data_IF_960904308789
#
_entry.id   IF_960904308789
#
_cell.length_a   1.000
_cell.length_b   1.000
_cell.length_c   1.000
_cell.angle_alpha   90.00
_cell.angle_beta   90.00
_cell.angle_gamma   90.00
#
_symmetry.space_group_name_H-M   'P 1'
#
loop_
_entity.id
_entity.type
_entity.pdbx_description
1 polymer ?
#
# COMPACT_ATOMS: atom_id res chain seq x y z
N UNK A 1 -20.99 8.91 19.33
CA UNK A 1 -19.53 8.99 19.48
C UNK A 1 -18.60 8.71 18.02
N UNK A 2 -17.49 9.67 17.39
CA UNK A 2 -17.09 9.80 16.31
C UNK A 2 -16.39 8.37 16.46
N UNK A 3 -16.69 7.89 15.35
CA UNK A 3 -15.77 6.71 14.89
C UNK A 3 -14.29 7.00 13.92
N UNK A 4 -13.30 7.14 15.06
CA UNK A 4 -12.51 7.31 14.46
C UNK A 4 -11.15 6.19 14.99
N UNK A 5 -10.16 5.97 14.55
CA UNK A 5 -8.97 5.07 15.29
C UNK A 5 -8.70 6.18 16.47
N UNK A 6 -7.86 5.52 17.31
CA UNK A 6 -7.26 5.63 18.82
C UNK A 6 -6.20 7.37 18.11
N UNK A 7 -5.59 8.27 19.10
CA UNK A 7 -4.24 8.78 18.56
C UNK A 7 -3.40 8.53 18.87
N UNK A 8 -2.29 9.30 19.16
CA UNK A 8 -1.09 8.51 19.13
C UNK A 8 0.07 9.79 20.11
N UNK A 9 0.79 9.67 21.23
CA UNK A 9 1.90 10.69 20.97
C UNK A 9 2.63 10.93 20.40
N UNK A 10 2.76 9.62 19.43
CA UNK A 10 4.12 9.96 18.92
C UNK A 10 3.85 10.14 17.48
N UNK A 11 2.92 10.65 17.01
CA UNK A 11 2.43 11.19 15.77
C UNK A 11 1.87 11.94 15.98
N UNK A 12 1.12 13.02 14.70
CA UNK A 12 0.47 13.87 14.30
C UNK A 12 -0.24 13.01 13.34
N UNK A 13 -2.08 12.87 13.13
CA UNK A 13 -2.15 12.38 12.13
C UNK A 13 -3.29 13.12 11.35
N UNK A 14 -3.35 13.45 9.90
CA UNK A 14 -4.22 14.14 8.90
C UNK A 14 -4.70 13.22 8.00
N UNK A 15 -6.02 13.20 7.57
CA UNK A 15 -6.73 12.84 6.25
C UNK A 15 -6.55 13.81 5.19
N UNK A 16 -6.53 13.52 4.18
CA UNK A 16 -5.77 14.22 2.62
C UNK A 16 -6.84 13.10 1.34
N UNK A 17 -7.12 14.14 0.88
CA UNK A 17 -8.07 13.93 -0.45
C UNK A 17 -7.31 14.76 -1.59
N UNK A 18 -6.57 14.26 -2.62
CA UNK A 18 -6.08 14.48 -3.83
C UNK A 18 -6.53 14.29 -5.04
N UNK A 19 -5.49 14.65 -6.05
CA UNK A 19 -6.10 14.20 -7.62
C UNK A 19 -5.51 12.94 -7.39
N UNK A 20 -5.91 12.00 -8.43
CA UNK A 20 -5.22 10.09 -8.90
C UNK A 20 -4.82 10.49 -9.97
N UNK A 21 -3.80 9.91 -10.29
CA UNK A 21 -2.81 9.70 -11.45
C UNK A 21 -3.96 9.66 -12.89
N UNK A 22 -3.54 10.66 -13.83
CA UNK A 22 -4.32 10.29 -15.40
C UNK A 22 -3.58 10.60 -16.35
N UNK A 23 -3.60 9.97 -17.46
CA UNK A 23 -4.48 8.69 -18.01
C UNK A 23 -4.80 7.46 -17.42
N UNK A 24 -6.10 6.87 -17.44
CA UNK A 24 -6.41 5.73 -16.62
C UNK A 24 -6.97 4.90 -17.73
N UNK A 25 -6.85 3.66 -17.85
CA UNK A 25 -7.64 2.34 -18.82
C UNK A 25 -8.75 3.07 -19.54
N UNK A 26 -9.21 3.27 -20.37
CA UNK A 26 -10.49 3.11 -20.81
C UNK A 26 -11.50 2.69 -20.19
N UNK A 27 -13.26 3.09 -19.52
CA UNK A 27 -13.57 2.68 -18.36
C UNK A 27 -13.91 2.38 -17.07
N UNK A 28 -12.19 3.09 -16.53
CA UNK A 28 -12.26 3.16 -15.71
C UNK A 28 -13.01 4.42 -14.80
N UNK A 29 -13.22 4.96 -15.90
CA UNK A 29 -14.29 6.04 -15.67
C UNK A 29 -15.21 5.69 -16.47
N UNK A 30 -16.88 6.53 -15.92
CA UNK A 30 -17.80 6.13 -16.95
C UNK A 30 -19.03 7.53 -16.05
N UNK A 31 -19.00 7.95 -16.53
CA UNK A 31 -19.98 9.34 -16.44
C UNK A 31 -21.41 9.36 -17.15
N UNK A 32 -22.48 9.55 -15.83
CA UNK A 32 -23.53 9.34 -16.44
C UNK A 32 -24.18 10.26 -17.90
N UNK A 33 -23.28 11.12 -17.99
CA UNK A 33 -23.48 11.55 -19.56
C UNK A 33 -21.76 12.02 -20.04
N UNK A 34 -21.79 11.84 -20.96
CA UNK A 34 -20.18 12.03 -21.71
C UNK A 34 -20.10 13.86 -21.55
N UNK A 35 -18.80 13.99 -21.70
CA UNK A 35 -18.11 15.39 -21.15
C UNK A 35 -16.92 15.69 -22.18
N UNK A 36 -16.61 16.43 -22.62
CA UNK A 36 -15.47 16.79 -23.53
C UNK A 36 -14.44 17.45 -22.28
N UNK A 37 -15.15 17.53 -21.10
CA UNK A 37 -14.14 18.25 -20.10
C UNK A 37 -13.38 17.26 -19.27
N UNK A 38 -11.86 17.69 -19.04
CA UNK A 38 -10.46 16.58 -18.72
C UNK A 38 -10.94 16.49 -17.38
N UNK A 39 -11.29 17.47 -16.53
CA UNK A 39 -11.62 17.59 -14.91
C UNK A 39 -13.06 16.50 -14.56
N UNK A 40 -14.22 16.14 -15.58
CA UNK A 40 -15.13 15.46 -14.85
C UNK A 40 -14.83 13.63 -14.94
N UNK A 41 -13.52 13.95 -15.60
CA UNK A 41 -13.10 12.45 -15.65
C UNK A 41 -11.81 12.03 -14.94
N UNK A 42 -11.98 12.87 -13.70
CA UNK A 42 -10.73 13.31 -12.83
C UNK A 42 -11.29 12.27 -11.39
N UNK A 43 -10.10 11.13 -11.09
CA UNK A 43 -10.45 10.81 -9.99
C UNK A 43 -9.67 11.29 -8.61
N UNK A 44 -10.31 10.80 -7.12
CA UNK A 44 -9.43 11.33 -6.36
C UNK A 44 -9.40 10.40 -5.54
N UNK A 45 -8.09 10.32 -4.64
CA UNK A 45 -7.30 9.06 -3.66
C UNK A 45 -7.26 10.20 -2.56
N UNK A 46 -7.93 9.40 -1.12
CA UNK A 46 -8.13 9.27 -0.32
C UNK A 46 -6.91 8.64 0.43
N UNK A 47 -5.67 9.66 1.60
CA UNK A 47 -4.63 8.82 2.57
C UNK A 47 -4.96 9.69 3.29
N UNK A 48 -4.20 8.83 4.48
CA UNK A 48 -4.01 9.33 5.68
C UNK A 48 -2.30 9.65 6.12
N UNK A 49 -1.62 10.31 6.30
CA UNK A 49 -0.85 10.81 6.53
C UNK A 49 -0.32 11.19 8.20
N UNK A 50 0.78 10.01 8.45
CA UNK A 50 0.93 9.86 10.42
C UNK A 50 2.48 10.63 10.02
N UNK A 51 2.71 11.59 10.93
CA UNK A 51 4.07 12.48 10.83
C UNK A 51 4.65 12.49 12.29
N UNK A 52 6.01 12.14 12.57
CA UNK A 52 6.15 11.52 13.72
C UNK A 52 6.13 13.00 14.70
N UNK A 53 5.78 13.08 16.22
CA UNK A 53 5.77 14.31 16.72
C UNK A 53 7.59 14.43 17.63
N UNK A 54 8.65 13.54 16.85
CA UNK A 54 9.66 13.92 17.22
C UNK A 54 10.60 14.65 16.43
N UNK A 55 11.69 15.60 16.98
CA UNK A 55 12.46 16.37 15.92
C UNK A 55 13.26 15.47 15.69
N UNK A 56 13.35 15.30 14.29
CA UNK A 56 14.75 14.97 13.47
C UNK A 56 15.16 15.71 13.02
N UNK A 57 17.24 15.07 13.71
CA UNK A 57 17.81 15.79 13.17
C UNK A 57 17.93 16.15 11.43
N UNK A 58 18.48 17.65 11.37
CA UNK A 58 18.73 17.76 9.57
C UNK A 58 19.20 16.77 9.10
N UNK A 59 20.56 16.45 9.62
CA UNK A 59 21.42 15.24 8.81
C UNK A 59 21.43 13.58 8.77
N UNK A 60 20.07 13.40 10.11
CA UNK A 60 19.49 12.00 9.66
C UNK A 60 18.90 11.72 9.22
N UNK A 61 19.40 10.23 8.40
CA UNK A 61 18.47 9.66 7.64
C UNK A 61 16.69 9.56 8.32
N UNK A 62 15.75 9.61 7.36
CA UNK A 62 14.54 9.35 7.60
C UNK A 62 13.85 8.30 6.89
N UNK A 63 12.82 7.32 7.69
CA UNK A 63 12.36 6.43 7.12
C UNK A 63 11.00 6.75 7.18
N UNK A 64 10.22 6.73 5.95
CA UNK A 64 9.23 6.94 5.50
C UNK A 64 8.58 5.38 4.87
N UNK A 65 7.38 5.11 5.30
CA UNK A 65 6.55 3.73 5.09
C UNK A 65 5.44 4.46 3.94
N UNK A 66 4.78 3.68 2.94
CA UNK A 66 3.93 3.52 2.45
C UNK A 66 3.10 2.20 2.47
N UNK A 67 2.09 2.11 3.36
CA UNK A 67 1.40 1.12 3.17
C UNK A 67 -0.06 1.20 2.36
N UNK A 68 -0.32 -0.13 1.90
CA UNK A 68 -1.32 -0.59 0.74
C UNK A 68 -2.08 -1.61 1.32
N UNK A 69 -3.32 -1.85 1.19
CA UNK A 69 -4.22 -2.63 1.52
C UNK A 69 -4.94 -3.32 0.35
N UNK A 70 -5.04 -4.76 0.51
CA UNK A 70 -5.81 -5.71 -0.46
C UNK A 70 -7.12 -5.33 -0.79
N UNK A 71 -7.60 -6.58 -1.63
CA UNK A 71 -8.65 -5.66 -2.24
C UNK A 71 -10.20 -5.58 -1.18
N UNK A 72 -10.90 -5.29 -0.76
CA UNK A 72 -12.19 -5.36 -0.01
C UNK A 72 -11.54 -5.20 1.41
N UNK A 73 -10.48 -3.99 1.57
CA UNK A 73 -10.26 -3.24 2.63
C UNK A 73 -10.04 -1.70 2.75
N UNK A 74 -9.94 -1.02 3.44
CA UNK A 74 -9.34 0.69 3.30
C UNK A 74 -8.10 0.54 4.52
N UNK A 75 -7.71 2.17 4.17
CA UNK A 75 -6.40 2.38 5.35
C UNK A 75 -6.19 1.92 6.50
N UNK A 76 -7.41 1.79 7.21
CA UNK A 76 -7.92 1.63 8.58
C UNK A 76 -7.66 0.09 9.03
N UNK A 77 -7.34 -0.59 8.37
CA UNK A 77 -6.37 -1.87 8.74
C UNK A 77 -5.20 -1.79 8.60
N UNK A 78 -4.39 -0.65 8.64
CA UNK A 78 -3.05 -0.54 8.58
C UNK A 78 -2.90 0.34 10.12
N UNK A 79 -4.21 0.90 10.77
CA UNK A 79 -4.05 1.93 11.68
C UNK A 79 -2.91 1.27 12.92
N UNK A 80 -3.53 0.18 13.53
CA UNK A 80 -3.05 -0.74 14.55
C UNK A 80 -1.48 -1.01 14.09
N UNK A 81 -0.83 -1.06 13.64
CA UNK A 81 -0.17 -1.39 12.73
C UNK A 81 1.08 -0.29 13.04
N UNK A 82 0.86 0.73 12.02
CA UNK A 82 1.65 1.79 12.18
C UNK A 82 2.07 2.27 13.64
N UNK A 83 0.51 2.18 14.61
CA UNK A 83 1.09 2.63 16.15
C UNK A 83 2.04 1.98 16.86
N UNK A 84 1.74 0.84 16.36
CA UNK A 84 2.76 -0.61 16.77
C UNK A 84 4.43 0.03 16.50
N UNK A 85 4.21 0.14 15.29
CA UNK A 85 5.98 0.56 14.55
C UNK A 85 6.46 1.63 15.15
N UNK A 86 5.43 2.67 14.99
CA UNK A 86 6.30 4.21 15.90
C UNK A 86 6.48 4.36 17.45
N UNK A 87 5.47 3.60 18.03
CA UNK A 87 5.90 3.08 19.53
C UNK A 87 7.38 1.92 19.46
N UNK A 88 7.33 0.93 18.41
CA UNK A 88 8.87 0.52 18.60
C UNK A 88 10.05 1.12 18.34
N UNK A 89 9.59 2.12 17.06
CA UNK A 89 10.97 2.92 16.77
C UNK A 89 11.19 4.35 18.06
N UNK A 90 10.45 4.55 18.80
CA UNK A 90 10.81 5.13 19.42
C UNK A 90 10.87 4.30 20.72
N UNK A 91 10.92 3.58 21.02
CA UNK A 91 11.58 2.60 22.25
C UNK A 91 12.72 1.59 21.60
N UNK A 92 12.68 0.99 21.01
CA UNK A 92 14.17 0.01 20.94
C UNK A 92 15.08 1.05 19.66
N UNK A 93 14.71 1.88 18.90
CA UNK A 93 15.26 2.49 18.00
C UNK A 93 15.87 3.59 17.65
N UNK A 94 16.79 4.56 18.95
CA UNK A 94 16.56 5.67 18.82
C UNK A 94 17.29 6.66 18.07
N UNK A 95 18.15 5.74 17.33
CA UNK A 95 18.71 6.47 16.11
C UNK A 95 18.34 6.09 14.99
N UNK A 96 17.25 5.40 14.86
CA UNK A 96 16.59 5.14 13.49
C UNK A 96 14.94 5.98 13.27
N UNK A 97 14.45 6.71 12.72
CA UNK A 97 13.54 8.29 12.73
C UNK A 97 12.87 7.66 11.59
N UNK A 98 11.68 6.94 12.26
CA UNK A 98 10.40 7.55 11.63
C UNK A 98 10.09 9.02 11.43
N UNK A 99 10.12 9.53 9.95
CA UNK A 99 9.59 10.62 9.58
C UNK A 99 7.65 10.66 9.30
N UNK A 100 7.58 9.61 8.39
CA UNK A 100 6.45 9.97 7.69
C UNK A 100 5.46 8.80 7.40
N UNK A 101 4.54 8.39 7.97
CA UNK A 101 3.72 6.80 7.49
C UNK A 101 2.80 7.50 6.28
N UNK A 102 2.37 6.58 5.58
CA UNK A 102 1.43 6.59 4.78
C UNK A 102 0.32 5.30 4.34
N UNK A 103 -1.19 5.79 4.54
CA UNK A 103 -2.04 4.88 4.86
C UNK A 103 -3.16 5.31 3.59
N UNK A 104 -3.12 4.61 2.49
CA UNK A 104 -3.87 5.32 1.36
C UNK A 104 -5.03 4.53 1.23
N UNK A 105 -6.36 4.92 0.22
CA UNK A 105 -7.52 4.17 -0.08
C UNK A 105 -7.23 4.25 -1.37
N UNK A 106 -6.90 2.97 -2.50
CA UNK A 106 -7.03 3.10 -3.78
C UNK A 106 -8.61 3.62 -4.19
N UNK A 107 -8.69 3.84 -5.47
CA UNK A 107 -9.25 4.76 -5.94
C UNK A 107 -11.08 4.58 -5.80
N UNK A 108 -11.16 3.10 -5.34
CA UNK A 108 -12.81 2.58 -5.55
C UNK A 108 -12.74 1.95 -4.36
N UNK A 109 -12.08 2.17 -3.16
CA UNK A 109 -12.39 1.93 -1.75
C UNK A 109 -12.14 2.64 -0.78
N UNK A 110 -12.93 2.77 0.34
CA UNK A 110 -12.62 3.69 1.75
C UNK A 110 -12.99 5.10 1.31
N UNK A 111 -12.35 5.99 2.01
CA UNK A 111 -13.01 7.20 1.35
C UNK A 111 -12.38 7.66 0.06
N UNK A 112 -11.54 6.92 -0.98
CA UNK A 112 -11.57 7.32 -2.05
C UNK A 112 -12.96 7.03 -3.07
N UNK A 113 -13.60 6.08 -2.50
CA UNK A 113 -14.49 5.49 -3.14
C UNK A 113 -15.80 6.22 -3.25
N UNK A 114 -16.04 7.12 -1.93
CA UNK A 114 -17.07 7.96 -1.27
C UNK A 114 -16.71 9.41 -2.10
N UNK A 115 -15.70 9.91 -2.22
CA UNK A 115 -15.47 10.49 -2.82
C UNK A 115 -15.48 10.88 -4.22
N UNK A 116 -15.58 9.52 -4.97
CA UNK A 116 -15.52 9.11 -6.57
C UNK A 116 -16.83 8.74 -7.10
N UNK A 117 -17.80 8.62 -5.77
CA UNK A 117 -19.27 8.06 -6.18
C UNK A 117 -19.49 8.90 -7.46
N UNK A 118 -20.13 8.11 -8.56
CA UNK A 118 -21.10 8.02 -9.12
C UNK A 118 -19.49 8.44 -10.65
N UNK A 119 -18.77 8.33 -10.29
CA UNK A 119 -18.07 8.22 -11.58
C UNK A 119 -16.90 6.81 -12.35
N UNK A 120 -17.21 6.01 -10.84
CA UNK A 120 -16.53 4.86 -10.80
C UNK A 120 -16.97 3.99 -11.79
N UNK A 121 -16.09 3.32 -13.14
CA UNK A 121 -16.38 2.65 -14.28
C UNK A 121 -16.45 0.86 -13.75
N UNK A 122 -16.17 0.13 -14.88
CA UNK A 122 -15.96 -1.27 -15.26
C UNK A 122 -14.71 -1.73 -15.07
N UNK A 123 -13.53 -0.69 -15.49
CA UNK A 123 -12.38 -1.42 -15.29
C UNK A 123 -11.47 -0.92 -14.37
N UNK A 124 -10.99 -1.56 -13.53
CA UNK A 124 -10.26 -1.57 -12.64
C UNK A 124 -8.84 -1.65 -12.72
N UNK A 125 -8.45 -1.28 -13.65
CA UNK A 125 -6.71 -1.85 -13.77
C UNK A 125 -5.93 -1.25 -12.43
N UNK A 126 -5.39 -2.23 -12.48
CA UNK A 126 -4.09 -2.21 -10.59
C UNK A 126 -3.12 -1.88 -11.20
N UNK A 127 -2.55 -1.42 -12.40
CA UNK A 127 -1.29 -0.73 -12.48
C UNK A 127 -2.02 1.08 -12.86
N UNK A 128 -2.99 1.33 -12.77
CA UNK A 128 -3.37 2.64 -12.39
C UNK A 128 -3.25 2.77 -10.99
N UNK A 129 -3.67 2.12 -10.53
CA UNK A 129 -3.66 2.26 -8.88
C UNK A 129 -2.31 2.24 -8.62
N UNK A 130 -0.98 1.84 -9.07
CA UNK A 130 0.60 1.81 -8.73
C UNK A 130 1.13 3.43 -8.91
N UNK A 131 0.45 3.66 -10.24
CA UNK A 131 0.32 5.41 -10.44
C UNK A 131 0.03 6.20 -9.59
N UNK A 132 -1.13 6.21 -9.26
CA UNK A 132 -1.74 6.66 -8.13
C UNK A 132 -0.73 7.27 -6.91
N UNK A 133 -0.28 5.89 -6.32
CA UNK A 133 0.52 5.59 -5.02
C UNK A 133 1.94 6.32 -5.27
N UNK A 134 2.38 6.06 -7.21
CA UNK A 134 3.86 7.03 -7.34
C UNK A 134 3.60 8.67 -7.23
N UNK A 135 2.21 9.15 -7.47
CA UNK A 135 1.35 10.18 -7.53
C UNK A 135 1.77 10.63 -6.36
N UNK A 136 0.96 10.12 -5.23
CA UNK A 136 1.13 10.79 -4.05
C UNK A 136 2.60 10.77 -3.03
N UNK A 137 3.75 9.87 -3.46
CA UNK A 137 4.78 9.47 -2.68
C UNK A 137 5.67 11.30 -3.89
N UNK A 138 5.74 10.83 -5.10
CA UNK A 138 6.46 12.09 -5.71
C UNK A 138 5.79 13.17 -5.77
N UNK A 139 4.47 13.60 -5.80
CA UNK A 139 3.91 15.04 -6.02
C UNK A 139 3.18 15.49 -4.89
N UNK A 140 2.31 14.51 -4.28
CA UNK A 140 1.54 15.10 -3.26
C UNK A 140 2.21 15.02 -2.12
N UNK A 141 3.18 14.27 -1.44
CA UNK A 141 4.20 14.11 -0.58
C UNK A 141 5.85 14.31 -0.67
N UNK A 142 5.94 14.91 -1.75
CA UNK A 142 7.24 15.41 -2.28
C UNK A 142 8.05 15.68 -0.85
N UNK A 143 8.07 16.63 0.04
CA UNK A 143 8.68 16.84 1.16
C UNK A 143 9.42 15.45 1.90
N UNK A 144 7.92 14.47 1.75
CA UNK A 144 8.90 13.67 2.72
C UNK A 144 9.67 12.52 1.77
N UNK A 145 8.87 12.00 0.86
CA UNK A 145 9.77 10.41 0.31
C UNK A 145 10.79 11.50 -0.90
N UNK A 146 10.50 12.23 -1.22
CA UNK A 146 12.03 12.96 -1.94
C UNK A 146 13.03 13.78 -1.54
N UNK A 147 12.97 13.52 0.07
CA UNK A 147 14.10 14.66 0.99
C UNK A 147 14.91 13.36 0.85
N UNK A 148 16.49 14.41 0.41
CA UNK A 148 17.92 13.83 0.16
C UNK A 148 18.27 12.53 1.06
N UNK A 149 17.79 12.32 2.53
CA UNK A 149 17.87 11.61 3.56
C UNK A 149 16.76 10.48 3.89
N UNK A 150 15.99 10.63 2.73
CA UNK A 150 14.56 9.44 2.60
C UNK A 150 15.28 8.14 2.44
N UNK A 151 14.47 7.29 3.23
CA UNK A 151 14.64 5.96 3.26
C UNK A 151 13.22 5.35 3.25
N UNK A 152 13.08 5.31 1.51
CA UNK A 152 11.50 5.07 1.74
C UNK A 152 10.85 3.34 1.49
N UNK A 153 10.03 3.10 2.24
CA UNK A 153 9.67 1.40 2.55
C UNK A 153 8.21 1.71 2.03
N UNK A 154 7.91 0.57 1.07
CA UNK A 154 6.55 -0.13 1.18
C UNK A 154 6.30 -1.54 1.99
N UNK A 155 4.71 -1.30 2.13
CA UNK A 155 4.84 -2.95 2.80
C UNK A 155 3.19 -2.72 2.19
N UNK A 156 2.69 -3.86 1.79
CA UNK A 156 1.37 -3.89 0.99
C UNK A 156 0.85 -5.83 0.70
N UNK A 157 -0.30 -5.54 0.87
CA UNK A 157 -0.61 -6.94 1.50
C UNK A 157 -2.06 -7.38 -0.15
N UNK A 158 -1.81 -8.43 -0.22
CA UNK A 158 -2.53 -8.67 -2.16
C UNK A 158 -2.47 -7.91 -3.15
N UNK A 159 -3.71 -7.37 -3.37
CA UNK A 159 -3.86 -6.74 -4.53
C UNK A 159 -2.72 -5.51 -4.31
N UNK A 160 -2.52 -4.79 -3.19
CA UNK A 160 -1.40 -4.04 -2.66
C UNK A 160 0.06 -4.38 -2.87
N UNK A 161 -0.12 -5.85 -2.83
CA UNK A 161 1.46 -6.33 -3.17
C UNK A 161 1.36 -6.18 -4.66
N UNK A 162 0.29 -6.15 -5.26
CA UNK A 162 1.21 -6.55 -7.00
C UNK A 162 1.09 -4.90 -7.32
N UNK A 163 0.51 -3.92 -6.50
CA UNK A 163 0.44 -2.55 -7.02
C UNK A 163 1.88 -2.20 -6.40
N UNK A 164 2.36 -2.65 -5.07
CA UNK A 164 4.24 -2.37 -5.07
C UNK A 164 4.54 -2.84 -5.94
N UNK A 165 4.90 -3.84 -6.41
CA UNK A 165 5.56 -4.80 -7.72
C UNK A 165 5.62 -3.50 -8.56
N UNK A 166 4.91 -3.06 -9.26
CA UNK A 166 4.58 -2.34 -10.15
C UNK A 166 5.12 -0.89 -9.73
N UNK A 167 4.87 0.00 -8.85
CA UNK A 167 5.54 0.76 -8.24
C UNK A 167 6.93 0.84 -8.59
N UNK A 168 7.41 -0.27 -7.92
CA UNK A 168 9.16 -0.51 -7.99
C UNK A 168 9.80 -0.48 -9.15
N UNK A 169 9.02 -1.18 -10.17
CA UNK A 169 9.73 -1.68 -11.33
C UNK A 169 9.45 -0.55 -12.11
N UNK A 170 8.56 0.60 -11.88
CA UNK A 170 8.09 2.06 -12.37
C UNK A 170 9.14 3.24 -12.11
N UNK A 171 9.67 2.90 -11.10
CA UNK A 171 10.53 3.60 -9.79
C UNK A 171 11.24 3.41 -8.65
N UNK A 172 12.34 2.38 -9.62
CA UNK A 172 13.61 1.58 -8.92
C UNK A 172 14.00 1.86 -7.77
N UNK A 173 14.12 3.80 -7.74
CA UNK A 173 15.04 4.45 -6.84
C UNK A 173 14.45 5.12 -5.87
N UNK A 174 13.02 4.78 -6.05
CA UNK A 174 12.03 6.05 -5.07
C UNK A 174 11.96 4.96 -3.94
N UNK A 175 12.00 3.66 -3.99
CA UNK A 175 11.89 2.82 -2.46
C UNK A 175 13.26 1.91 -2.34
N UNK A 176 13.49 1.84 -0.97
CA UNK A 176 14.87 1.55 -0.76
C UNK A 176 14.58 0.16 -0.21
N UNK A 177 13.42 -0.60 0.08
CA UNK A 177 12.72 -1.76 0.40
C UNK A 177 11.03 -1.98 0.19
N UNK A 178 11.23 -2.71 -0.01
CA UNK A 178 9.63 -3.91 -0.38
C UNK A 178 9.14 -4.75 0.39
N UNK A 179 7.48 -4.86 1.25
CA UNK A 179 7.82 -6.30 1.81
C UNK A 179 6.35 -6.34 1.22
N UNK A 180 6.33 -7.62 1.26
CA UNK A 180 4.94 -8.02 0.23
C UNK A 180 4.14 -9.22 0.71
N UNK A 181 3.29 -8.97 1.44
CA UNK A 181 2.58 -9.96 2.11
C UNK A 181 1.43 -10.70 1.32
N UNK A 182 1.33 -11.78 0.78
CA UNK A 182 0.79 -12.79 -0.05
C UNK A 182 0.44 -12.03 -1.41
N UNK A 183 0.88 -11.29 -2.20
CA UNK A 183 1.06 -10.50 -3.16
C UNK A 183 0.55 -11.46 -4.05
N UNK A 184 -1.25 -10.51 -4.74
CA UNK A 184 -1.64 -11.35 -5.77
C UNK A 184 -1.22 -10.96 -7.35
N UNK A 185 0.33 -11.71 -7.74
CA UNK A 185 0.65 -11.43 -8.75
C UNK A 185 1.60 -12.33 -9.20
N UNK A 186 0.50 -13.66 -9.73
CA UNK A 186 0.59 -14.43 -10.57
C UNK A 186 -0.71 -14.79 -10.55
N UNK A 187 -0.82 -15.53 -12.24
CA UNK A 187 -2.22 -15.98 -13.03
C UNK A 187 -1.78 -17.63 -13.44
N UNK A 188 -2.51 -17.93 -13.48
CA UNK A 188 -3.27 -19.11 -14.02
C UNK A 188 -4.16 -18.91 -14.60
N UNK A 189 -4.97 -18.77 -15.90
CA UNK A 189 -5.51 -19.07 -16.84
C UNK A 189 -6.15 -19.95 -17.19
N UNK A 190 -5.84 -20.87 -16.93
CA UNK A 190 -6.62 -22.60 -16.82
C UNK A 190 -7.56 -22.23 -15.53
N UNK A 191 -6.96 -21.54 -14.28
CA UNK A 191 -8.36 -21.35 -12.99
C UNK A 191 -8.91 -20.49 -13.23
N UNK A 192 -9.55 -19.65 -14.53
CA UNK A 192 -10.07 -18.26 -14.19
C UNK A 192 -11.33 -18.66 -13.89
N UNK A 193 -11.80 -20.01 -15.06
CA UNK A 193 -13.55 -20.36 -15.03
C UNK A 193 -13.68 -20.91 -13.01
N UNK A 194 -12.66 -21.31 -12.58
CA UNK A 194 -13.28 -21.51 -10.97
C UNK A 194 -13.09 -20.66 -10.00
N UNK A 195 -12.18 -19.50 -10.52
CA UNK A 195 -12.19 -18.33 -9.79
C UNK A 195 -13.34 -17.43 -9.65
N UNK A 196 -13.92 -17.15 -11.01
CA UNK A 196 -15.32 -16.52 -11.04
C UNK A 196 -16.33 -17.57 -10.61
N UNK A 197 -16.22 -18.93 -10.78
CA UNK A 197 -17.28 -19.33 -9.63
C UNK A 197 -17.40 -18.81 -8.29
N UNK A 198 -16.35 -19.06 -7.29
CA UNK A 198 -15.62 -18.89 -6.22
C UNK A 198 -16.21 -16.93 -5.38
N UNK A 199 -16.09 -16.36 -6.54
CA UNK A 199 -16.78 -15.08 -6.87
C UNK A 199 -18.25 -14.80 -6.72
N UNK A 200 -19.04 -15.61 -7.51
CA UNK A 200 -20.10 -15.90 -7.42
C UNK A 200 -20.96 -16.26 -6.26
N UNK A 201 -20.31 -17.38 -5.70
CA UNK A 201 -20.36 -17.89 -4.81
C UNK A 201 -20.38 -17.13 -3.23
N UNK A 202 -19.38 -16.23 -3.53
CA UNK A 202 -19.06 -15.04 -2.16
C UNK A 202 -20.40 -14.19 -2.03
N UNK A 203 -20.57 -13.80 -3.81
CA UNK A 203 -21.65 -12.34 -3.57
C UNK A 203 -23.28 -13.53 -3.60
N UNK A 204 -23.42 -14.37 -3.43
CA UNK A 204 -24.43 -15.56 -3.08
C UNK A 204 -24.62 -15.26 -1.70
N UNK A 205 -23.22 -15.48 -0.56
CA UNK A 205 -23.24 -15.75 0.63
C UNK A 205 -23.50 -14.42 1.21
N UNK A 206 -23.40 -13.21 0.86
CA UNK A 206 -22.96 -11.75 1.21
C UNK A 206 -21.65 -12.09 1.94
N UNK A 207 -20.78 -12.20 1.52
CA UNK A 207 -19.17 -11.97 2.08
C UNK A 207 -19.34 -10.58 2.18
N UNK A 208 -19.89 -10.23 1.28
CA UNK A 208 -19.69 -8.04 1.03
C UNK A 208 -20.73 -7.39 0.63
N UNK A 209 -21.10 -6.79 2.05
CA UNK A 209 -21.64 -5.90 2.17
C UNK A 209 -21.35 -4.48 1.70
N UNK A 210 -22.39 -3.52 1.64
CA UNK A 210 -21.93 -2.33 0.82
C UNK A 210 -22.88 -1.54 2.01
N UNK A 211 -23.91 -2.20 1.88
CA UNK A 211 -24.87 -1.45 3.27
C UNK A 211 -25.70 -2.55 4.23
N UNK A 212 -26.48 -1.93 4.74
CA UNK A 212 -26.91 -2.87 6.03
C UNK A 212 -28.63 -2.00 5.68
N UNK A 213 -29.80 -2.61 5.77
CA UNK A 213 -31.30 -1.86 5.56
C UNK A 213 -31.88 -2.64 6.21
N UNK A 214 -32.71 -2.36 6.68
CA UNK A 214 -34.47 -2.77 7.42
C UNK A 214 -34.01 -3.29 8.89
N UNK A 215 -32.65 -2.47 9.71
CA UNK A 215 -32.26 -2.42 10.66
C UNK A 215 -33.79 -1.57 11.51
N UNK A 216 -33.86 -2.92 12.53
CA UNK A 216 -35.17 -2.99 13.53
C UNK A 216 -34.85 -1.17 14.38
N UNK A 217 -35.98 -0.43 15.02
CA UNK A 217 -36.24 0.63 16.05
C UNK A 217 -35.24 -0.14 16.86
N UNK A 218 -34.84 0.37 18.01
CA UNK A 218 -33.84 -0.18 19.13
C UNK A 218 -32.59 -1.41 18.89
N UNK A 219 -32.15 -1.65 18.17
CA UNK A 219 -31.22 -2.69 17.60
C UNK A 219 -30.06 -1.45 17.18
N UNK A 220 -28.67 -1.83 18.19
CA UNK A 220 -27.62 -1.33 17.52
C UNK A 220 -27.07 -1.41 16.25
N UNK A 221 -27.55 -0.64 15.38
CA UNK A 221 -26.59 -0.62 13.77
C UNK A 221 -25.70 -0.86 13.39
N UNK A 222 -24.50 -0.13 14.74
CA UNK A 222 -23.44 -0.74 13.91
C UNK A 222 -22.83 -1.91 14.84
N UNK A 223 -23.67 -2.54 16.11
CA UNK A 223 -23.01 -3.96 16.38
C UNK A 223 -23.46 -5.06 15.17
N UNK A 224 -24.95 -4.80 14.48
CA UNK A 224 -25.07 -5.80 13.20
C UNK A 224 -24.35 -5.74 12.33
N UNK A 225 -23.42 -3.99 12.03
CA UNK A 225 -22.40 -4.08 10.50
C UNK A 225 -21.22 -5.13 11.58
N UNK A 226 -20.76 -5.07 12.74
CA UNK A 226 -19.36 -5.86 13.55
C UNK A 226 -19.89 -6.85 12.99
N UNK A 227 -20.94 -7.55 13.61
CA UNK A 227 -21.69 -9.14 13.71
C UNK A 227 -21.20 -9.53 12.45
N UNK A 228 -22.11 -9.28 11.27
CA UNK A 228 -21.80 -9.79 10.23
C UNK A 228 -20.33 -9.93 9.87
N UNK A 229 -19.46 -8.79 9.85
CA UNK A 229 -17.82 -8.90 9.55
C UNK A 229 -17.42 -10.10 10.33
N UNK A 230 -17.56 -9.89 12.02
CA UNK A 230 -16.50 -11.36 12.55
C UNK A 230 -17.72 -12.51 12.31
N UNK A 231 -18.71 -12.42 11.61
CA UNK A 231 -19.63 -13.79 11.64
C UNK A 231 -19.58 -14.66 10.05
N UNK A 232 -19.06 -13.35 8.84
CA UNK A 232 -19.57 -13.93 7.63
C UNK A 232 -19.21 -13.58 6.63
N UNK A 233 -18.06 -12.65 6.49
CA UNK A 233 -16.93 -12.01 5.62
C UNK A 233 -15.91 -13.28 5.88
N UNK A 234 -15.09 -12.22 5.15
CA UNK A 234 -13.18 -12.86 4.84
C UNK A 234 -12.89 -12.50 6.24
N UNK A 235 -13.35 -11.35 6.90
CA UNK A 235 -12.53 -10.68 8.06
C UNK A 235 -12.91 -11.20 9.76
N UNK A 236 -13.20 -12.58 9.57
CA UNK A 236 -13.70 -13.13 10.58
C UNK A 236 -12.77 -13.46 11.46
N UNK A 237 -11.54 -13.71 11.44
CA UNK A 237 -10.10 -13.78 12.36
C UNK A 237 -9.26 -12.92 12.28
N UNK A 238 -9.87 -11.58 11.65
CA UNK A 238 -8.93 -10.35 12.06
C UNK A 238 -8.70 -10.20 13.15
N UNK A 239 -7.78 -9.60 14.19
CA UNK A 239 -7.63 -8.83 15.22
C UNK A 239 -8.55 -8.05 15.50
N UNK A 240 -9.24 -7.88 16.47
CA UNK A 240 -10.31 -6.97 16.92
C UNK A 240 -9.98 -5.55 16.70
N UNK A 241 -8.82 -5.49 17.61
CA UNK A 241 -8.74 -3.62 16.84
C UNK A 241 -8.17 -3.64 15.28
N UNK A 242 -7.35 -4.22 14.52
CA UNK A 242 -7.84 -3.81 13.27
C UNK A 242 -9.01 -3.90 12.49
N UNK A 243 -10.18 -5.31 13.04
CA UNK A 243 -11.40 -5.13 12.37
C UNK A 243 -12.23 -3.53 12.48
N UNK A 244 -12.20 -3.25 13.76
CA UNK A 244 -12.61 -2.21 14.45
C UNK A 244 -12.01 -1.00 13.33
N UNK A 245 -10.81 -0.71 13.71
CA UNK A 245 -9.95 0.35 12.64
C UNK A 245 -10.83 0.46 11.31
N UNK A 246 -10.35 -0.64 10.66
CA UNK A 246 -10.67 -0.83 9.84
C UNK A 246 -12.12 -0.29 9.02
N UNK A 247 -13.43 -0.94 10.15
CA UNK A 247 -15.15 -0.56 10.18
C UNK A 247 -15.02 0.67 10.35
N UNK A 248 -14.51 1.15 11.24
CA UNK A 248 -15.10 2.50 11.70
C UNK A 248 -14.31 3.75 10.21
N UNK A 249 -13.41 3.21 9.70
CA UNK A 249 -13.09 4.40 8.44
C UNK A 249 -14.07 3.93 7.11
N UNK A 250 -14.96 2.86 7.29
CA UNK A 250 -15.47 2.38 6.17
C UNK A 250 -17.17 3.23 5.86
N UNK A 251 -17.29 3.19 8.04
CA UNK A 251 -18.59 3.52 7.57
C UNK A 251 -18.25 5.42 7.86
N UNK A 252 -19.36 6.11 6.87
CA UNK A 252 -19.45 7.52 6.82
C UNK A 252 -19.77 8.72 7.80
N UNK A 253 -18.76 9.69 8.17
CA UNK A 253 -19.26 10.17 8.96
C UNK A 253 -20.40 10.78 9.87
N UNK A 254 -20.99 10.80 9.00
CA UNK A 254 -23.12 11.14 8.70
C UNK A 254 -23.33 10.24 9.90
N UNK A 255 -22.84 8.91 9.94
CA UNK A 255 -23.19 7.93 11.40
C UNK A 255 -22.88 8.22 12.65
N UNK A 256 -23.81 8.67 13.65
CA UNK A 256 -23.47 8.79 14.66
C UNK A 256 -24.15 7.26 16.19
N UNK A 257 -22.91 6.36 16.46
CA UNK A 257 -23.26 5.34 17.24
C UNK A 257 -24.63 5.48 18.15
N UNK A 258 -24.99 6.92 18.07
CA UNK A 258 -26.03 7.06 19.57
C UNK A 258 -27.20 6.98 18.80
N UNK A 259 -27.47 7.41 17.48
CA UNK A 259 -28.56 7.75 16.62
C UNK A 259 -29.14 6.20 16.46
N UNK A 260 -30.62 6.20 15.64
CA UNK A 260 -31.22 4.77 14.68
C UNK A 260 -31.08 5.30 13.51
N UNK A 261 -30.43 4.39 12.76
CA UNK A 261 -30.79 4.28 11.18
C UNK A 261 -31.70 3.30 10.79
N UNK A 262 -32.00 2.99 9.91
CA UNK A 262 -32.90 2.07 9.59
C UNK A 262 -31.70 1.23 8.31
N UNK A 263 -31.61 2.47 7.89
CA UNK A 263 -30.44 1.94 6.86
C UNK A 263 -28.86 2.75 6.75
N UNK A 264 -27.93 1.85 6.65
CA UNK A 264 -26.05 2.32 7.16
C UNK A 264 -25.71 1.56 5.66
N UNK A 265 -25.20 2.95 4.84
CA UNK A 265 -24.47 2.70 3.70
C UNK A 265 -23.08 2.74 3.84
N UNK A 266 -22.31 1.89 3.43
CA UNK A 266 -20.72 2.02 3.62
C UNK A 266 -20.24 3.09 2.56
N UNK A 267 -18.83 3.75 2.52
CA UNK A 267 -17.84 3.95 1.77
C UNK A 267 -17.82 3.67 0.30
N UNK A 268 -17.49 2.52 0.47
CA UNK A 268 -17.31 1.68 -0.68
C UNK A 268 -18.19 1.11 -1.19
N UNK A 269 -18.89 0.84 -2.91
CA UNK A 269 -19.67 0.42 -2.60
C UNK A 269 -19.06 -1.07 -3.10
N UNK A 270 -19.23 -2.00 -2.48
CA UNK A 270 -19.03 -3.50 -2.11
C UNK A 270 -18.96 -4.48 -3.56
N UNK A 271 -19.44 -4.07 -4.61
CA UNK A 271 -19.78 -4.74 -6.02
C UNK A 271 -18.18 -4.37 -6.21
N UNK A 272 -17.34 -3.01 -6.19
CA UNK A 272 -16.03 -2.61 -6.93
C UNK A 272 -15.19 -3.72 -6.36
N UNK A 273 -15.01 -4.62 -5.61
CA UNK A 273 -14.29 -5.58 -4.93
C UNK A 273 -14.38 -6.88 -5.79
N UNK A 274 -15.71 -6.98 -6.09
CA UNK A 274 -16.27 -7.53 -7.51
C UNK A 274 -15.72 -7.24 -8.77
N UNK A 275 -15.62 -6.28 -9.28
CA UNK A 275 -14.73 -5.97 -10.51
C UNK A 275 -13.27 -5.77 -10.24
N UNK A 276 -12.78 -5.65 -9.25
CA UNK A 276 -11.07 -5.63 -9.06
C UNK A 276 -11.05 -7.25 -9.03
N UNK A 277 -11.51 -7.97 -8.67
CA UNK A 277 -11.57 -9.80 -8.81
C UNK A 277 -11.52 -10.05 -10.35
N UNK A 278 -12.70 -9.55 -10.76
CA UNK A 278 -12.97 -9.82 -12.31
C UNK A 278 -11.62 -8.86 -13.22
N UNK A 279 -11.08 -8.23 -12.84
CA UNK A 279 -10.07 -7.03 -13.48
C UNK A 279 -8.83 -7.75 -13.24
N UNK A 280 -8.32 -8.91 -12.36
CA UNK A 280 -7.38 -8.62 -11.91
C UNK A 280 -6.49 -9.47 -12.56
N UNK A 281 -6.43 -10.24 -13.44
CA UNK A 281 -5.70 -11.34 -14.37
C UNK A 281 -5.57 -10.66 -15.39
N UNK A 282 -5.90 -9.28 -15.80
CA UNK A 282 -5.59 -8.84 -17.30
C UNK A 282 -4.60 -7.90 -16.53
N UNK A 283 -5.15 -6.99 -15.38
CA UNK A 283 -4.23 -5.60 -15.06
C UNK A 283 -2.40 -6.98 -14.50
N UNK A 284 -2.71 -8.04 -13.97
CA UNK A 284 -1.49 -9.05 -13.84
C UNK A 284 -0.76 -9.27 -15.08
N UNK A 285 -1.29 -9.81 -16.30
CA UNK A 285 -0.76 -9.98 -17.17
C UNK A 285 -0.39 -9.19 -18.11
N UNK A 286 -0.43 -8.68 -18.30
CA UNK A 286 -0.75 -6.84 -18.98
C UNK A 286 0.71 -6.30 -18.36
N UNK A 287 1.71 -6.45 -17.56
CA UNK A 287 2.87 -5.90 -17.16
C UNK A 287 3.71 -6.60 -16.37
N UNK A 288 3.19 -7.82 -16.17
CA UNK A 288 3.77 -9.36 -15.96
C UNK A 288 5.44 -9.12 -15.89
N UNK A 289 5.41 -8.98 -17.50
CA UNK A 289 7.41 -8.70 -17.78
C UNK A 289 8.41 -7.79 -17.28
N UNK A 290 7.42 -6.59 -16.65
CA UNK A 290 8.07 -5.23 -15.79
C UNK A 290 8.58 -5.41 -14.53
N UNK A 291 8.71 -7.12 -13.66
CA UNK A 291 8.79 -7.81 -12.85
C UNK A 291 10.33 -7.54 -13.06
N UNK A 292 11.14 -7.87 -14.21
CA UNK A 292 12.22 -7.99 -14.29
C UNK A 292 12.98 -7.27 -14.29
N UNK A 293 12.06 -5.67 -14.12
CA UNK A 293 13.05 -4.36 -13.92
C UNK A 293 13.06 -4.09 -12.12
N UNK A 294 12.53 -5.05 -11.62
CA UNK A 294 12.58 -4.84 -10.14
C UNK A 294 14.15 -5.03 -9.59
N UNK A 295 14.54 -3.73 -9.06
CA UNK A 295 15.68 -4.05 -8.04
C UNK A 295 15.69 -3.64 -7.04
N UNK A 296 14.78 -3.00 -6.58
CA UNK A 296 14.55 -2.77 -4.98
C UNK A 296 14.86 -4.12 -4.15
N UNK A 297 15.04 -4.49 -3.04
CA UNK A 297 15.56 -5.70 -1.94
C UNK A 297 13.67 -6.03 -1.62
N UNK A 298 13.85 -6.88 -1.71
CA UNK A 298 12.02 -6.97 -1.51
C UNK A 298 12.01 -8.72 -1.00
N UNK A 299 11.21 -8.37 0.18
CA UNK A 299 10.88 -9.78 0.67
C UNK A 299 9.19 -10.07 0.52
N UNK A 300 9.15 -11.35 0.24
CA UNK A 300 7.27 -11.72 0.44
C UNK A 300 7.07 -12.69 0.97
N UNK A 301 6.30 -12.13 1.96
CA UNK A 301 5.98 -13.19 3.17
C UNK A 301 4.48 -13.84 2.30
N UNK A 302 4.57 -15.45 2.59
CA UNK A 302 3.56 -16.13 2.09
C UNK A 302 2.52 -16.96 3.47
N UNK A 303 1.61 -17.07 3.48
CA UNK A 303 1.05 -17.76 4.43
C UNK A 303 0.93 -19.23 3.85
N UNK A 304 1.34 -20.71 4.51
CA UNK A 304 1.36 -21.75 4.09
C UNK A 304 0.16 -22.25 3.85
N UNK A 305 -1.04 -22.10 4.45
CA UNK A 305 -2.41 -22.71 4.25
C UNK A 305 -2.94 -21.26 3.13
N UNK A 306 -2.43 -20.59 2.17
CA UNK A 306 -2.97 -19.64 1.31
C UNK A 306 -2.69 -20.11 0.11
N UNK A 307 -3.76 -20.19 -0.77
CA UNK A 307 -3.87 -20.60 -2.48
C UNK A 307 -2.96 -20.28 -3.04
N UNK A 308 -2.31 -19.18 -3.08
CA UNK A 308 -1.31 -18.61 -3.87
C UNK A 308 0.34 -19.30 -3.32
N UNK A 309 0.18 -19.57 -2.37
CA UNK A 309 1.48 -19.80 -1.92
C UNK A 309 2.46 -20.62 -2.39
N UNK A 310 1.78 -21.78 -2.61
CA UNK A 310 2.32 -22.78 -4.03
C UNK A 310 2.39 -22.12 -5.32
N UNK A 311 1.45 -21.15 -5.81
CA UNK A 311 2.08 -20.55 -6.64
C UNK A 311 3.26 -19.90 -6.78
N UNK A 312 2.92 -19.18 -5.97
CA UNK A 312 4.49 -17.33 -5.32
C UNK A 312 5.65 -18.86 -5.46
N UNK A 313 5.50 -20.08 -4.60
CA UNK A 313 6.92 -20.57 -4.77
C UNK A 313 7.16 -20.90 -6.13
N UNK A 314 6.76 -21.48 -6.90
CA UNK A 314 6.31 -22.67 -7.88
C UNK A 314 7.41 -21.13 -8.95
N UNK A 315 7.13 -19.65 -9.04
CA UNK A 315 7.85 -18.87 -9.32
C UNK A 315 8.99 -18.34 -8.89
N UNK A 316 9.76 -18.71 -7.90
CA UNK A 316 10.65 -18.04 -7.00
C UNK A 316 12.14 -18.15 -8.04
N UNK A 317 12.35 -19.07 -8.60
CA UNK A 317 13.28 -18.97 -9.83
C UNK A 317 13.26 -18.56 -10.91
N UNK A 318 12.14 -17.99 -11.23
CA UNK A 318 11.49 -17.43 -12.50
C UNK A 318 11.33 -15.84 -12.55
N UNK A 319 10.25 -15.65 -12.27
CA UNK A 319 9.78 -14.17 -12.53
C UNK A 319 9.59 -13.37 -11.05
N UNK A 320 10.09 -14.65 -9.84
CA UNK A 320 10.02 -13.76 -8.61
C UNK A 320 11.62 -13.77 -8.14
N UNK A 321 12.08 -13.83 -8.87
CA UNK A 321 13.83 -13.90 -8.54
C UNK A 321 13.99 -13.21 -7.69
N UNK A 322 13.71 -11.81 -8.11
CA UNK A 322 13.95 -10.72 -7.25
C UNK A 322 13.56 -10.83 -6.12
N UNK A 323 13.14 -11.50 -5.28
CA UNK A 323 12.55 -11.85 -3.87
C UNK A 323 12.78 -12.38 -2.99
N UNK A 324 13.29 -12.14 -2.26
CA UNK A 324 13.88 -13.32 -0.73
C UNK A 324 12.18 -13.56 -0.17
N UNK A 325 11.13 -14.68 -0.54
CA UNK A 325 10.73 -15.42 0.12
C UNK A 325 10.39 -16.25 1.23
N UNK A 326 9.45 -15.78 2.05
CA UNK A 326 9.32 -16.79 3.04
C UNK A 326 8.07 -17.34 3.32
N UNK A 327 7.80 -18.55 3.51
CA UNK A 327 6.73 -18.52 3.73
C UNK A 327 6.33 -19.52 5.58
N UNK A 328 4.86 -18.65 5.84
CA UNK A 328 4.49 -19.00 7.45
C UNK A 328 3.91 -19.81 7.86
N UNK A 329 4.58 -20.94 8.44
CA UNK A 329 3.51 -21.81 8.59
C UNK A 329 2.09 -21.73 9.69
N UNK A 330 1.00 -22.49 9.06
CA UNK A 330 -0.57 -22.16 9.88
C UNK A 330 -0.97 -20.53 9.22
N UNK A 331 0.08 -19.89 8.49
CA UNK A 331 -0.90 -18.80 8.04
C UNK A 331 -1.82 -18.63 7.35
N UNK A 332 -2.71 -17.77 6.98
CA UNK A 332 -3.72 -17.78 5.88
C UNK A 332 -3.68 -16.47 4.96
N UNK A 333 -3.99 -16.21 4.17
CA UNK A 333 -4.15 -15.11 3.16
C UNK A 333 -3.97 -13.52 3.67
N UNK A 334 -4.96 -13.45 4.85
CA UNK A 334 -5.13 -12.01 5.84
C UNK A 334 -4.23 -11.96 6.92
N UNK A 335 -2.79 -12.82 6.64
CA UNK A 335 -2.06 -13.11 8.19
C UNK A 335 -1.67 -11.46 8.43
N UNK A 336 -1.69 -10.54 7.41
CA UNK A 336 -1.37 -9.14 8.32
C UNK A 336 -2.66 -8.58 9.23
N UNK A 337 -3.41 -8.94 8.77
CA UNK A 337 -4.38 -8.38 10.19
C UNK A 337 -5.03 -9.53 11.10
N UNK A 338 -4.91 -10.59 10.53
CA UNK A 338 -5.29 -12.05 11.81
C UNK A 338 -3.85 -12.22 12.97
N UNK A 339 -2.61 -11.93 12.54
CA UNK A 339 -1.29 -11.81 13.36
C UNK A 339 -0.63 -10.41 12.65
N UNK A 340 -1.59 -9.16 13.58
CA UNK A 340 -0.38 -7.94 12.88
C UNK A 340 0.93 -7.91 13.59
N UNK A 341 1.23 -7.93 14.98
CA UNK A 341 2.37 -8.18 15.50
C UNK A 341 3.45 -9.21 14.84
N UNK A 342 3.61 -10.34 14.49
CA UNK A 342 3.94 -11.10 14.24
C UNK A 342 4.55 -10.41 12.79
N UNK A 343 3.54 -10.14 11.67
CA UNK A 343 3.68 -10.06 10.84
C UNK A 343 4.68 -8.51 10.71
N UNK A 344 4.68 -7.31 11.71
CA UNK A 344 4.92 -6.66 11.86
C UNK A 344 6.36 -6.38 11.97
N UNK A 345 6.62 -7.52 13.27
CA UNK A 345 7.97 -8.18 13.52
C UNK A 345 9.13 -7.87 12.09
N UNK A 346 8.30 -8.90 11.51
CA UNK A 346 9.34 -9.91 9.66
C UNK A 346 9.39 -8.52 9.06
N UNK A 347 8.38 -7.90 9.18
CA UNK A 347 8.56 -6.47 8.09
C UNK A 347 9.67 -5.51 8.81
N UNK A 348 9.61 -4.72 10.21
CA UNK A 348 10.80 -4.64 11.00
C UNK A 348 12.18 -4.93 10.62
N UNK A 349 12.44 -6.33 10.73
CA UNK A 349 13.19 -7.16 10.75
C UNK A 349 14.23 -6.74 9.48
N UNK A 350 13.29 -7.13 8.29
CA UNK A 350 13.76 -6.71 6.91
C UNK A 350 13.93 -5.14 6.85
N UNK A 351 13.52 -4.28 6.90
CA UNK A 351 13.39 -2.95 7.06
C UNK A 351 14.95 -2.79 7.53
N UNK A 352 15.28 -3.07 8.86
CA UNK A 352 16.53 -3.00 9.97
C UNK A 352 17.53 -3.09 9.20
N UNK A 353 17.15 -4.62 8.48
CA UNK A 353 18.41 -4.92 7.84
C UNK A 353 18.64 -4.35 6.21
N UNK A 354 17.55 -4.26 5.96
CA UNK A 354 17.92 -3.00 4.81
C UNK A 354 18.45 -1.73 4.83
N UNK A 355 18.27 -0.99 5.52
CA UNK A 355 18.50 -0.07 6.29
C UNK A 355 19.92 0.01 7.10
N UNK A 356 20.79 -0.85 7.32
CA UNK A 356 21.69 -0.90 7.93
C UNK A 356 22.88 -1.56 6.67
N UNK A 357 22.26 -2.52 5.39
CA UNK A 357 22.96 -2.78 4.28
C UNK A 357 22.99 -1.66 3.22
N UNK A 358 21.99 -1.10 3.03
CA UNK A 358 22.06 0.22 2.35
C UNK A 358 22.01 1.66 2.19
N UNK A 359 23.04 1.87 3.21
CA UNK A 359 23.29 3.39 3.52
C UNK A 359 23.22 4.05 2.02
N UNK A 360 22.08 4.93 1.60
CA UNK A 360 22.63 6.32 0.82
C UNK A 360 23.56 7.09 1.06
N UNK A 361 24.74 6.74 0.12
CA UNK A 361 26.08 7.65 -0.25
C UNK A 361 25.05 8.78 -0.21
N UNK A 362 25.12 10.01 0.19
CA UNK A 362 24.96 11.43 -0.06
C UNK A 362 26.05 12.24 -0.64
N UNK A 363 25.66 13.45 -1.15
CA UNK A 363 26.55 14.42 -1.26
C UNK A 363 27.57 14.78 -0.09
N UNK A 364 26.98 15.14 1.09
CA UNK A 364 27.64 14.79 2.67
C UNK A 364 28.54 14.04 2.26
N UNK A 365 28.41 12.44 2.73
CA UNK A 365 29.22 11.60 2.67
C UNK A 365 30.16 11.42 1.65
N UNK A 366 30.32 11.99 0.37
CA UNK A 366 31.33 12.19 -0.42
C UNK A 366 32.10 13.96 -0.34
N UNK A 367 31.53 14.56 0.40
CA UNK A 367 32.09 15.72 1.19
C UNK A 367 32.75 15.10 1.84
N UNK A 368 32.59 14.58 2.97
CA UNK A 368 33.23 14.02 3.93
C UNK A 368 34.39 13.40 3.80
N UNK A 369 34.20 12.33 2.40
CA UNK A 369 35.62 11.59 2.29
C UNK A 369 36.70 12.39 1.08
N UNK A 370 36.02 12.96 0.48
CA UNK A 370 36.71 13.65 -0.97
C UNK A 370 36.90 15.09 -0.53
N UNK A 371 36.51 16.12 0.40
CA UNK A 371 36.39 17.11 0.69
C UNK A 371 35.49 17.78 -0.65
N UNK A 372 35.58 19.50 -0.76
CA UNK A 372 35.07 19.80 -1.79
C UNK A 372 35.51 19.80 -3.17
N UNK A 373 36.32 18.73 -3.66
CA UNK A 373 36.30 18.24 -5.06
C UNK A 373 35.85 17.42 -4.80
N UNK A 374 34.96 16.70 -4.40
CA UNK A 374 34.35 15.50 -4.34
C UNK A 374 33.75 15.20 -5.58
N UNK A 375 32.97 16.16 -6.12
CA UNK A 375 32.76 16.35 -7.31
C UNK A 375 33.52 16.00 -8.90
N UNK A 376 34.22 16.37 -8.82
CA UNK A 376 35.54 16.48 -9.84
C UNK A 376 36.15 15.10 -9.68
N UNK A 377 36.63 14.55 -8.59
CA UNK A 377 37.53 13.37 -8.08
C UNK A 377 36.13 11.91 -8.55
N UNK A 378 35.28 12.16 -7.76
CA UNK A 378 33.87 11.07 -8.52
C UNK A 378 33.94 10.99 -10.50
N UNK A 379 33.59 12.21 -10.88
CA UNK A 379 33.49 12.04 -12.45
C UNK A 379 34.89 11.90 -13.47
N UNK A 380 36.15 11.87 -12.40
CA UNK A 380 37.22 11.58 -12.93
C UNK A 380 37.65 10.03 -12.57
N UNK A 381 37.16 9.81 -11.82
CA UNK A 381 37.16 8.05 -11.29
C UNK A 381 36.13 7.42 -12.29
N UNK A 382 35.25 7.85 -12.07
CA UNK A 382 34.11 7.27 -13.16
C UNK A 382 34.44 7.24 -14.79
N UNK A 383 35.52 7.85 -15.16
CA UNK A 383 35.69 8.49 -16.29
C UNK A 383 37.09 7.64 -16.93
N UNK A 384 38.27 7.57 -15.51
CA UNK A 384 39.16 6.54 -16.14
C UNK A 384 38.83 5.38 -15.60
N UNK A 385 37.73 4.52 -14.82
CA UNK A 385 36.93 3.39 -14.99
C UNK A 385 36.45 3.11 -16.75
N UNK A 386 36.40 3.83 -17.38
CA UNK A 386 35.64 3.81 -18.70
C UNK A 386 36.95 4.04 -19.90
N UNK A 387 37.73 5.15 -19.51
CA UNK A 387 38.70 5.36 -20.66
C UNK A 387 40.42 4.59 -20.56
N UNK A 388 40.29 4.29 -19.38
CA UNK A 388 41.74 3.89 -18.91
C UNK A 388 42.41 4.98 -17.73
N UNK A 389 43.24 4.42 -17.07
CA UNK A 389 43.87 5.03 -15.77
C UNK A 389 44.90 6.12 -16.57
N UNK A 390 45.30 5.84 -17.77
CA UNK A 390 45.94 6.27 -18.51
C UNK A 390 46.01 7.84 -19.53
N UNK A 391 44.37 7.88 -19.21
CA UNK A 391 43.93 8.63 -20.47
C UNK A 391 43.97 10.05 -19.93
N UNK A 392 43.90 11.42 -20.46
CA UNK A 392 44.41 12.79 -19.68
C UNK A 392 42.96 13.12 -19.59
N UNK A 393 42.60 13.43 -18.63
CA UNK A 393 41.16 13.92 -18.34
C UNK A 393 41.25 15.44 -17.84
N UNK A 394 40.48 15.94 -18.91
CA UNK A 394 40.25 18.06 -18.33
C UNK A 394 40.71 18.06 -16.71
N UNK A 395 41.02 18.71 -16.50
CA UNK A 395 40.99 19.21 -14.89
C UNK A 395 40.38 19.74 -14.47
N UNK A 396 39.32 20.59 -14.97
CA UNK A 396 37.95 21.33 -15.20
C UNK A 396 36.61 20.25 -15.58
N UNK A 397 35.78 19.86 -14.79
CA UNK A 397 35.34 18.59 -14.45
C UNK A 397 33.88 19.28 -13.66
#
# INVERSE_FOLDING_TARGET
>A
MHLKPSDSPYYERTLKVKDAANPRAPGSVVLSKPSHLREDYQLKIAYRKYVTTRQIPFNSPRINFLFLHGNGMNKGIWHYQIDKLFTMYEVSFPDMHIDTVIAADHVNMGDSANVNRGKLGHVSDWNDSAKDYIMITKIHERDAFLHPNAFNVVVAHSMGGFIAMQMTAIEPNLFQSSILINPVCVTFPELRHHNLKVYQDWYHRDFVKFYFDNIPEGENWYHKIYEHYTNRSFYRKFHPVVLRNMLEDEIPEMYDRSKYYRTVELKHDGLEDYINYYNSEESITATKSSYEQIRVPTKILCGENDALATFIDSQKDQELSFAEIQVLEGKYHNMHAESPDLIMSLVNDFVVTCYKEHPKITDFEYYKKYGSDYKSILRKKKLHDLLGDNTNIPSKL
#
